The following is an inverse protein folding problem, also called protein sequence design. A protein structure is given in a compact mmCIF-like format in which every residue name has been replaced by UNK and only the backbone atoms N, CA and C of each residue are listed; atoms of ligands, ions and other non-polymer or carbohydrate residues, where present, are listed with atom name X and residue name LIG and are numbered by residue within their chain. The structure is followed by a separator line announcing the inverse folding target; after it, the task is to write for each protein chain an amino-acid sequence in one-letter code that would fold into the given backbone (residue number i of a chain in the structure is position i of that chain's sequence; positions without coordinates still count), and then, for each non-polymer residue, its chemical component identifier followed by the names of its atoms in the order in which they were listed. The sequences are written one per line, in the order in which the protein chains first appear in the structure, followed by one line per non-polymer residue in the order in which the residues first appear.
data_IF_962017973375
#
_entry.id   IF_962017973375
#
_cell.length_a   1.000
_cell.length_b   1.000
_cell.length_c   1.000
_cell.angle_alpha   90.00
_cell.angle_beta   90.00
_cell.angle_gamma   90.00
#
_symmetry.space_group_name_H-M   'P 1'
#
loop_
_entity.id
_entity.type
_entity.pdbx_description
1 polymer ?
#
# COMPACT_ATOMS: atom_id res chain seq x y z
N UNK A 1 7.94 -7.27 -32.14
CA UNK A 1 7.99 -6.67 -30.74
C UNK A 1 7.52 -5.15 -30.44
N UNK A 2 5.81 -5.29 -30.49
CA UNK A 2 5.09 -4.28 -30.48
C UNK A 2 5.67 -3.18 -28.88
N UNK A 3 6.33 -2.08 -29.33
CA UNK A 3 6.39 -1.29 -27.93
C UNK A 3 4.74 -0.52 -28.16
N UNK A 4 3.79 -1.41 -26.69
CA UNK A 4 3.06 -0.52 -26.32
C UNK A 4 3.43 0.50 -26.01
N UNK A 5 2.90 1.40 -26.21
CA UNK A 5 3.04 3.25 -25.91
C UNK A 5 3.07 3.11 -24.28
N UNK A 6 4.18 3.28 -23.77
CA UNK A 6 4.09 3.81 -22.13
C UNK A 6 3.18 4.65 -21.87
N UNK A 7 1.62 3.59 -21.46
CA UNK A 7 0.93 4.68 -20.74
C UNK A 7 1.42 5.16 -19.46
N UNK A 8 1.65 6.48 -19.36
CA UNK A 8 1.99 6.93 -18.63
C UNK A 8 1.15 6.83 -16.97
N UNK A 9 1.66 5.83 -15.93
CA UNK A 9 1.28 5.18 -14.90
C UNK A 9 0.68 6.35 -14.08
N UNK A 10 -0.49 6.79 -13.71
CA UNK A 10 -1.27 7.68 -12.54
C UNK A 10 -0.78 6.98 -11.42
N UNK A 11 -0.22 7.94 -10.63
CA UNK A 11 0.39 6.95 -9.10
C UNK A 11 -0.82 7.72 -8.00
N UNK A 12 -1.45 6.96 -6.97
CA UNK A 12 -2.15 7.21 -6.20
C UNK A 12 -1.52 7.22 -4.65
N UNK A 13 -2.26 8.53 -4.06
CA UNK A 13 -1.87 8.47 -2.25
C UNK A 13 -2.64 8.62 -1.82
N UNK A 14 -2.97 7.46 -0.42
CA UNK A 14 -3.79 7.31 -0.01
C UNK A 14 -3.70 7.86 1.74
N UNK A 15 -4.24 9.01 2.53
CA UNK A 15 -3.79 8.72 3.96
C UNK A 15 -4.57 7.89 4.55
N UNK A 16 -4.75 7.44 5.48
CA UNK A 16 -5.62 6.16 6.26
C UNK A 16 -5.39 6.10 7.53
N UNK A 17 -6.11 5.83 8.94
CA UNK A 17 -5.63 5.71 9.65
C UNK A 17 -5.83 3.83 10.26
N UNK A 18 -5.00 3.92 10.67
CA UNK A 18 -4.43 1.89 11.25
C UNK A 18 -5.73 1.63 11.88
N UNK A 19 -5.57 0.64 12.65
CA UNK A 19 -6.77 -0.32 13.34
C UNK A 19 -6.41 0.37 14.70
N UNK A 20 -4.79 0.79 15.07
CA UNK A 20 -4.87 1.45 16.56
C UNK A 20 -5.20 2.92 16.11
N UNK A 21 -5.26 3.43 15.37
CA UNK A 21 -5.66 4.95 15.56
C UNK A 21 -3.99 5.65 14.87
N UNK A 22 -3.20 4.78 14.12
CA UNK A 22 -2.39 5.53 13.87
C UNK A 22 -2.30 6.26 11.97
N UNK A 23 -1.57 7.31 12.02
CA UNK A 23 -1.15 7.70 11.03
C UNK A 23 -0.60 6.63 9.90
N UNK A 24 -1.27 6.08 8.62
CA UNK A 24 -0.51 5.15 8.30
C UNK A 24 -0.97 6.02 6.48
N UNK A 25 0.20 5.20 5.29
CA UNK A 25 -0.29 6.10 3.96
C UNK A 25 -0.29 4.70 3.35
N UNK A 26 -1.29 5.07 2.01
CA UNK A 26 -0.85 3.72 0.97
C UNK A 26 -0.92 4.03 -0.59
N UNK A 27 0.21 3.38 -1.22
CA UNK A 27 0.19 3.83 -2.27
C UNK A 27 0.39 2.80 -3.63
N UNK A 28 -0.11 3.13 -4.66
CA UNK A 28 0.24 2.51 -5.91
C UNK A 28 0.32 2.92 -7.25
N UNK A 29 0.14 2.66 -8.17
CA UNK A 29 0.55 2.80 -9.66
C UNK A 29 -0.33 2.09 -10.86
N UNK A 30 -1.32 2.25 -11.22
CA UNK A 30 -2.09 2.06 -12.17
C UNK A 30 -1.91 2.79 -14.23
N UNK A 31 -2.21 1.87 -15.05
CA UNK A 31 -2.86 2.69 -15.84
C UNK A 31 -4.04 3.53 -15.60
N UNK A 32 -4.17 4.38 -16.42
CA UNK A 32 -5.51 5.56 -16.16
C UNK A 32 -6.53 5.23 -16.30
N UNK A 33 -7.04 3.59 -16.93
CA UNK A 33 -8.40 2.36 -16.74
C UNK A 33 -8.45 2.06 -16.05
N UNK A 34 -7.27 2.19 -14.72
CA UNK A 34 -8.02 0.52 -14.26
C UNK A 34 -7.64 1.76 -12.89
N UNK A 35 -8.78 2.23 -12.41
CA UNK A 35 -9.00 2.80 -10.84
C UNK A 35 -8.70 1.75 -9.66
N UNK A 36 -8.92 0.60 -9.90
CA UNK A 36 -8.83 0.04 -8.77
C UNK A 36 -7.65 -0.37 -7.95
N UNK A 37 -8.06 -0.84 -6.68
CA UNK A 37 -6.74 -0.91 -5.72
C UNK A 37 -6.31 -2.15 -6.05
N UNK A 38 -4.70 -2.59 -6.48
CA UNK A 38 -4.44 -3.65 -6.89
C UNK A 38 -4.27 -4.77 -5.39
N UNK A 39 -5.20 -5.62 -6.08
CA UNK A 39 -4.75 -7.05 -4.43
C UNK A 39 -3.48 -7.47 -3.72
N UNK A 40 -2.46 -7.33 -5.12
CA UNK A 40 -1.16 -7.82 -4.16
C UNK A 40 -0.81 -6.34 -3.71
N UNK A 41 -0.32 -6.67 -2.43
CA UNK A 41 -0.03 -5.83 -1.25
C UNK A 41 1.11 -5.85 -0.48
N UNK A 42 2.31 -5.14 -0.68
CA UNK A 42 3.43 -4.92 0.06
C UNK A 42 3.50 -3.96 1.77
N UNK A 43 3.16 -4.28 2.47
CA UNK A 43 3.19 -3.77 3.74
C UNK A 43 4.36 -3.49 4.62
N UNK A 44 5.30 -2.24 4.75
CA UNK A 44 6.29 -1.78 5.42
C UNK A 44 5.91 -1.11 6.62
N UNK A 45 7.14 -1.01 7.42
CA UNK A 45 6.93 -1.19 8.74
C UNK A 45 8.37 0.06 9.16
N UNK A 46 8.22 0.75 9.78
CA UNK A 46 8.93 2.04 9.86
C UNK A 46 8.69 2.15 11.76
N UNK A 47 9.89 1.39 12.40
CA UNK A 47 9.78 1.47 13.93
C UNK A 47 10.88 2.49 14.71
N UNK A 48 11.60 3.26 13.91
CA UNK A 48 12.50 4.74 14.34
C UNK A 48 11.56 5.07 14.88
N UNK A 49 11.88 5.49 16.01
CA UNK A 49 11.14 6.42 17.31
C UNK A 49 10.59 7.94 16.55
N UNK A 50 11.85 8.36 15.85
CA UNK A 50 11.92 9.73 14.98
C UNK A 50 11.26 10.10 13.90
N UNK A 51 10.90 8.84 13.49
CA UNK A 51 10.25 8.92 11.64
C UNK A 51 8.78 9.29 11.95
N UNK A 52 8.47 9.46 10.53
CA UNK A 52 7.17 10.22 10.42
C UNK A 52 6.70 10.02 9.13
N UNK A 53 5.32 9.12 8.89
CA UNK A 53 5.03 8.56 7.59
C UNK A 53 5.01 9.61 7.42
N UNK A 54 3.99 10.62 7.62
CA UNK A 54 4.03 11.86 7.11
C UNK A 54 4.99 12.97 6.25
N UNK A 55 5.80 13.16 6.67
CA UNK A 55 7.33 13.22 5.71
C UNK A 55 7.81 12.75 5.39
N UNK A 56 7.01 11.46 4.41
CA UNK A 56 8.10 10.40 3.46
C UNK A 56 7.19 11.14 2.31
N UNK A 57 8.28 11.06 1.73
CA UNK A 57 7.82 11.71 -0.17
C UNK A 57 7.46 10.36 -0.78
N UNK A 58 6.36 10.33 -0.97
CA UNK A 58 5.97 8.66 -1.30
C UNK A 58 5.97 9.04 -3.11
N UNK A 59 6.22 10.23 -3.94
CA UNK A 59 6.51 9.80 -5.21
C UNK A 59 7.64 9.20 -5.86
N UNK A 60 8.89 9.76 -4.60
CA UNK A 60 10.20 9.06 -4.50
C UNK A 60 10.18 7.89 -4.75
N UNK A 61 9.64 7.87 -3.30
CA UNK A 61 9.71 6.73 -2.48
C UNK A 61 9.32 5.22 -3.35
N UNK A 62 8.11 5.52 -4.50
CA UNK A 62 7.73 4.60 -5.46
C UNK A 62 8.41 4.44 -6.59
N UNK A 63 9.23 5.40 -6.98
CA UNK A 63 10.07 5.59 -8.25
C UNK A 63 11.21 4.95 -7.85
N UNK A 64 11.63 4.72 -6.99
CA UNK A 64 12.46 4.03 -6.16
C UNK A 64 12.62 2.64 -6.28
N UNK A 65 11.43 2.33 -6.02
CA UNK A 65 11.17 0.79 -5.86
C UNK A 65 10.72 0.12 -6.64
N UNK A 66 10.18 0.99 -7.68
CA UNK A 66 9.73 0.19 -9.27
C UNK A 66 10.86 0.73 -10.05
N UNK A 67 11.43 -0.23 -10.68
CA UNK A 67 12.41 0.55 -11.90
C UNK A 67 11.68 -0.38 -13.16
N UNK A 68 10.81 -0.36 -13.29
CA UNK A 68 10.02 -1.20 -14.15
C UNK A 68 8.57 -1.50 -14.61
N UNK A 69 8.60 -2.51 -15.85
CA UNK A 69 6.99 -3.11 -16.05
C UNK A 69 7.05 -4.48 -15.21
N UNK A 70 6.40 -4.56 -14.62
CA UNK A 70 5.85 -5.14 -13.79
C UNK A 70 4.34 -5.26 -13.16
N UNK A 71 3.67 -6.40 -12.60
CA UNK A 71 2.06 -5.96 -12.23
C UNK A 71 2.13 -5.34 -10.56
N UNK A 72 0.53 -4.50 -10.65
CA UNK A 72 0.42 -3.57 -9.73
C UNK A 72 0.69 -4.33 -8.45
N UNK A 73 1.53 -3.87 -7.99
CA UNK A 73 1.61 -3.69 -6.23
C UNK A 73 0.99 -2.72 -5.74
N UNK A 74 0.22 -2.85 -4.34
CA UNK A 74 0.15 -1.85 -3.70
C UNK A 74 1.30 -1.64 -2.48
N UNK A 75 1.62 -0.40 -1.47
CA UNK A 75 2.54 -0.55 -0.94
C UNK A 75 1.66 0.42 0.18
N UNK A 76 1.81 -0.35 1.68
CA UNK A 76 0.90 0.05 2.98
C UNK A 76 2.20 0.56 3.83
N UNK A 77 2.34 1.85 4.58
CA UNK A 77 3.59 2.00 4.68
C UNK A 77 2.59 2.74 6.63
N UNK A 78 3.13 1.43 7.90
CA UNK A 78 2.69 2.43 8.88
C UNK A 78 4.07 2.61 9.86
N UNK A 79 3.75 3.35 10.87
CA UNK A 79 4.54 3.85 12.02
C UNK A 79 4.56 3.15 12.83
N UNK A 80 5.27 1.90 13.76
CA UNK A 80 5.39 1.76 15.02
C UNK A 80 6.53 1.82 15.69
N UNK A 81 6.43 2.94 16.54
CA UNK A 81 7.68 3.44 17.07
C UNK A 81 8.35 2.67 18.31
N UNK A 82 9.50 1.77 18.06
CA UNK A 82 9.84 1.38 18.96
C UNK A 82 9.65 -0.04 18.82
N UNK A 83 8.58 -0.30 18.00
CA UNK A 83 8.36 -1.95 17.67
C UNK A 83 9.21 -3.06 17.31
N UNK A 84 8.96 -4.16 17.75
CA UNK A 84 9.94 -5.44 17.13
C UNK A 84 9.43 -5.96 16.03
N UNK A 85 9.86 -7.29 15.66
CA UNK A 85 9.42 -7.98 14.72
C UNK A 85 7.81 -8.88 15.12
N UNK A 86 8.08 -9.24 16.29
CA UNK A 86 6.53 -9.46 16.66
C UNK A 86 5.49 -8.68 16.41
N UNK A 87 6.04 -7.81 17.48
CA UNK A 87 4.47 -6.26 17.38
C UNK A 87 4.31 -6.07 15.85
N UNK A 88 5.33 -5.72 14.89
CA UNK A 88 4.47 -5.78 13.60
C UNK A 88 4.06 -6.86 12.84
N UNK A 89 3.98 -8.21 12.89
CA UNK A 89 3.57 -8.99 12.77
C UNK A 89 2.48 -9.07 13.59
N UNK A 90 1.84 -9.06 14.41
CA UNK A 90 0.71 -8.66 15.35
C UNK A 90 -0.39 -7.89 14.67
N UNK A 91 0.70 -6.32 14.57
CA UNK A 91 -0.19 -5.51 13.80
C UNK A 91 -0.45 -5.70 12.64
N UNK A 92 0.04 -6.50 11.71
CA UNK A 92 -0.17 -6.76 10.12
C UNK A 92 -1.54 -8.12 10.64
N UNK A 93 -1.97 -8.79 11.34
CA UNK A 93 -2.63 -9.62 11.74
C UNK A 93 -4.09 -8.83 12.11
N UNK A 94 -4.08 -8.14 12.87
CA UNK A 94 -4.86 -6.77 13.17
C UNK A 94 -5.50 -6.22 12.25
N UNK A 95 -4.77 -5.32 11.71
CA UNK A 95 -5.20 -4.94 10.27
C UNK A 95 -5.48 -5.62 9.19
N UNK A 96 -5.46 -6.82 9.39
CA UNK A 96 -6.53 -8.06 8.15
C UNK A 96 -8.02 -8.54 9.33
N UNK A 97 -7.60 -8.55 10.01
CA UNK A 97 -8.98 -8.47 11.18
C UNK A 97 -9.75 -7.47 11.08
N UNK A 98 -9.37 -6.22 11.07
CA UNK A 98 -10.21 -4.73 11.31
C UNK A 98 -10.82 -4.97 9.42
N UNK A 99 -9.69 -4.85 8.73
CA UNK A 99 -10.26 -4.65 6.99
C UNK A 99 -11.41 -5.90 6.92
N UNK A 100 -10.87 -6.91 7.16
CA UNK A 100 -12.07 -8.01 6.90
C UNK A 100 -11.39 -8.90 5.46
N UNK A 101 -12.16 -9.72 5.08
CA UNK A 101 -12.24 -10.89 4.31
C UNK A 101 -11.96 -10.51 2.94
N UNK A 102 -10.31 -10.17 2.26
CA UNK A 102 -10.29 -9.22 0.95
C UNK A 102 -11.36 -10.83 -0.48
N UNK A 103 -11.16 -11.94 -0.06
CA UNK A 103 -12.50 -12.53 -1.02
C UNK A 103 -13.58 -12.35 -0.86
N UNK A 104 -14.29 -12.00 0.34
CA UNK A 104 -16.00 -11.53 0.68
C UNK A 104 -16.07 -9.93 -0.03
N UNK A 105 -14.72 -9.21 0.06
CA UNK A 105 -14.86 -7.90 -0.51
C UNK A 105 -15.15 -8.23 -2.41
N UNK A 106 -13.80 -8.93 -2.12
CA UNK A 106 -13.86 -9.30 -4.45
C UNK A 106 -15.40 -9.72 -4.54
N UNK A 107 -16.11 -10.96 -3.26
CA UNK A 107 -17.10 -11.08 -4.02
C UNK A 107 -17.99 -10.07 -3.78
N UNK A 108 -18.59 -9.10 -3.42
CA UNK A 108 -19.27 -8.57 -3.17
C UNK A 108 -19.00 -7.41 -4.05
N UNK A 109 -17.86 -7.05 -4.35
CA UNK A 109 -17.50 -6.14 -5.39
C UNK A 109 -17.87 -6.62 -7.25
N UNK A 110 -17.81 -7.60 -7.65
CA UNK A 110 -18.28 -8.79 -8.14
C UNK A 110 -20.00 -9.31 -8.30
N UNK A 111 -20.53 -8.54 -7.21
CA UNK A 111 -22.05 -8.81 -7.77
C UNK A 111 -22.64 -7.24 -7.57
N UNK A 112 -21.57 -6.37 -7.69
CA UNK A 112 -22.38 -4.51 -7.75
C UNK A 112 -21.94 -4.27 -9.10
#
# INVERSE_FOLDING_TARGET
MVRLRSSALKRYVVNFVDHAGRSAKMIWSNPPRNILVPLPSLSLYFVHPEFSVDDLEMRQFLTDIRNGDGDPIRFEMFHIPRARDADCAQHYRDELKARGDVFEQAREAEKA
#
